data_IF_095488087822
#
_entry.id   IF_095488087822
#
_cell.length_a   1.000
_cell.length_b   1.000
_cell.length_c   1.000
_cell.angle_alpha   90.00
_cell.angle_beta   90.00
_cell.angle_gamma   90.00
#
_symmetry.space_group_name_H-M   'P 1'
#
loop_
_entity.id
_entity.type
_entity.pdbx_description
1 polymer ?
2 polymer ?
3 polymer ?
4 non-polymer ?
#
loop_
_entity_poly.entity_id
_entity_poly.type
_entity_poly.pdbx_seq_one_letter_code
_entity_poly.pdbx_strand_id
2 'polyribonucleotide' 'GGCCAAAGGCCCUUUUCAGGGCCACC' ?
3 'polyribonucleotide' 'GGCCAAAGGCCCUUUUCAGGGCCACCCC' ?
#
# COMPACT_ATOMS: atom_id res chain seq x y z
N UNK A 2 16.63 -21.09 8.39
CA UNK A 2 15.36 -20.84 7.72
C UNK A 2 14.14 -21.47 8.42
N UNK A 3 14.19 -21.52 9.75
CA UNK A 3 13.01 -21.86 10.57
C UNK A 3 13.23 -21.37 12.00
N UNK A 4 12.48 -20.36 12.38
CA UNK A 4 12.74 -19.65 13.62
C UNK A 4 11.43 -19.24 14.22
N UNK A 5 11.28 -19.47 15.51
CA UNK A 5 10.16 -18.89 16.21
C UNK A 5 10.72 -18.16 17.39
N UNK A 6 10.27 -16.91 17.52
CA UNK A 6 10.73 -15.99 18.54
C UNK A 6 10.28 -16.49 19.89
N UNK A 7 11.17 -16.47 20.87
CA UNK A 7 10.80 -16.95 22.20
C UNK A 7 10.71 -15.82 23.22
N UNK A 8 11.54 -14.80 23.04
CA UNK A 8 11.70 -13.71 24.01
C UNK A 8 10.37 -13.02 24.37
N UNK A 9 9.91 -13.23 25.61
CA UNK A 9 8.56 -12.78 26.00
C UNK A 9 8.47 -11.28 25.84
N UNK A 10 9.59 -10.62 26.16
CA UNK A 10 9.74 -9.19 25.92
C UNK A 10 9.36 -8.84 24.49
N UNK A 11 10.06 -9.43 23.53
CA UNK A 11 9.80 -9.17 22.12
C UNK A 11 8.36 -9.50 21.72
N UNK A 12 7.86 -10.63 22.19
CA UNK A 12 6.51 -11.04 21.86
C UNK A 12 5.41 -10.12 22.43
N UNK A 13 5.62 -9.61 23.63
CA UNK A 13 4.63 -8.69 24.19
C UNK A 13 4.61 -7.39 23.42
N UNK A 14 5.78 -6.76 23.28
CA UNK A 14 5.89 -5.51 22.55
C UNK A 14 5.20 -5.68 21.21
N UNK A 15 5.55 -6.76 20.52
CA UNK A 15 4.96 -7.03 19.22
C UNK A 15 3.46 -7.31 19.31
N UNK A 16 3.01 -7.97 20.38
CA UNK A 16 1.59 -8.22 20.46
C UNK A 16 0.88 -6.89 20.62
N UNK A 17 1.43 -6.04 21.49
CA UNK A 17 0.86 -4.73 21.77
C UNK A 17 0.65 -3.97 20.47
N UNK A 18 1.72 -3.83 19.69
CA UNK A 18 1.66 -3.15 18.40
C UNK A 18 0.54 -3.72 17.55
N UNK A 19 0.36 -5.03 17.59
CA UNK A 19 -0.67 -5.69 16.80
C UNK A 19 -2.03 -5.36 17.37
N UNK A 20 -2.15 -5.49 18.68
CA UNK A 20 -3.40 -5.25 19.39
C UNK A 20 -3.89 -3.86 19.11
N UNK A 21 -2.95 -2.91 19.07
CA UNK A 21 -3.25 -1.55 18.70
C UNK A 21 -3.97 -1.56 17.38
N UNK A 22 -3.41 -2.27 16.42
CA UNK A 22 -3.91 -2.21 15.06
C UNK A 22 -5.29 -2.83 14.93
N UNK A 23 -5.58 -3.82 15.76
CA UNK A 23 -6.87 -4.50 15.66
C UNK A 23 -7.93 -3.64 16.31
N UNK A 24 -7.50 -2.79 17.24
CA UNK A 24 -8.40 -1.93 17.99
C UNK A 24 -8.93 -0.77 17.14
N UNK A 25 -8.33 -0.59 15.96
CA UNK A 25 -8.81 0.45 15.06
C UNK A 25 -10.14 0.02 14.46
N UNK A 26 -10.83 1.00 13.88
CA UNK A 26 -12.11 0.77 13.21
C UNK A 26 -11.89 0.13 11.84
N UNK A 27 -10.78 0.50 11.20
CA UNK A 27 -10.42 -0.05 9.90
C UNK A 27 -10.30 -1.56 9.94
N UNK A 28 -9.63 -2.09 10.98
CA UNK A 28 -9.53 -3.53 11.16
C UNK A 28 -10.90 -4.13 11.47
N UNK A 29 -11.69 -3.46 12.30
CA UNK A 29 -13.06 -3.91 12.54
C UNK A 29 -13.76 -4.02 11.19
N UNK A 30 -13.74 -2.92 10.44
CA UNK A 30 -14.26 -2.89 9.07
C UNK A 30 -13.35 -3.67 8.12
N UNK A 31 -13.07 -4.93 8.47
CA UNK A 31 -12.26 -5.81 7.64
C UNK A 31 -12.88 -7.16 7.95
N UNK A 32 -14.21 -7.12 8.08
CA UNK A 32 -15.03 -8.31 8.18
C UNK A 32 -15.41 -8.64 6.74
N UNK A 33 -14.92 -7.82 5.83
CA UNK A 33 -15.17 -8.00 4.40
C UNK A 33 -13.97 -8.63 3.67
N UNK A 34 -13.39 -9.71 4.22
CA UNK A 34 -12.31 -10.42 3.54
C UNK A 34 -12.07 -11.86 4.02
N UNK A 35 -12.30 -12.82 3.13
CA UNK A 35 -12.02 -14.23 3.44
C UNK A 35 -10.55 -14.59 3.24
N UNK A 36 -9.92 -15.19 4.27
CA UNK A 36 -8.64 -15.87 4.04
C UNK A 36 -8.79 -17.03 3.05
N UNK A 40 -6.77 -12.43 2.76
CA UNK A 40 -6.73 -13.15 1.48
C UNK A 40 -5.34 -13.09 0.82
N UNK A 41 -5.09 -12.10 -0.03
CA UNK A 41 -3.81 -11.99 -0.72
C UNK A 41 -2.76 -11.22 0.06
N UNK A 42 -1.67 -10.86 -0.62
CA UNK A 42 -0.61 -10.11 0.02
C UNK A 42 -0.73 -8.63 -0.34
N UNK A 43 -1.64 -8.35 -1.28
CA UNK A 43 -1.98 -6.97 -1.65
C UNK A 43 -2.86 -6.41 -0.54
N UNK A 44 -3.42 -7.31 0.26
CA UNK A 44 -4.17 -6.92 1.43
C UNK A 44 -3.24 -6.51 2.56
N UNK A 45 -3.80 -5.99 3.66
CA UNK A 45 -2.96 -5.72 4.82
C UNK A 45 -3.00 -6.85 5.84
N UNK A 46 -1.89 -7.58 5.96
CA UNK A 46 -1.85 -8.70 6.89
C UNK A 46 -0.90 -8.39 8.04
N UNK A 47 -1.35 -8.75 9.24
CA UNK A 47 -0.60 -8.47 10.44
C UNK A 47 0.72 -9.21 10.34
N UNK A 48 1.83 -8.58 10.75
CA UNK A 48 3.11 -9.25 10.70
C UNK A 48 3.11 -10.51 11.58
N UNK A 49 3.89 -11.51 11.20
CA UNK A 49 4.07 -12.64 12.06
C UNK A 49 4.87 -12.18 13.27
N UNK A 50 4.30 -12.34 14.46
CA UNK A 50 4.98 -11.82 15.61
C UNK A 50 6.12 -12.76 15.98
N UNK A 51 6.02 -13.99 15.48
CA UNK A 51 6.99 -15.02 15.82
C UNK A 51 8.11 -15.08 14.83
N UNK A 52 8.07 -14.22 13.82
CA UNK A 52 9.09 -14.25 12.80
C UNK A 52 10.40 -13.73 13.32
N UNK A 53 11.50 -14.25 12.79
CA UNK A 53 12.80 -13.68 13.09
C UNK A 53 12.87 -12.40 12.30
N UNK A 54 12.89 -11.28 13.01
CA UNK A 54 12.93 -9.98 12.40
C UNK A 54 13.83 -9.05 13.18
N UNK A 55 14.43 -8.07 12.51
CA UNK A 55 15.19 -7.06 13.22
C UNK A 55 14.17 -6.12 13.82
N UNK A 56 14.64 -5.22 14.69
CA UNK A 56 13.74 -4.29 15.36
C UNK A 56 13.15 -3.31 14.37
N UNK A 57 13.99 -2.75 13.50
CA UNK A 57 13.50 -1.84 12.50
C UNK A 57 12.58 -2.54 11.53
N UNK A 58 12.94 -3.79 11.21
CA UNK A 58 12.22 -4.57 10.21
C UNK A 58 10.80 -4.78 10.61
N UNK A 59 10.60 -5.15 11.87
CA UNK A 59 9.27 -5.47 12.35
C UNK A 59 8.48 -4.21 12.48
N UNK A 60 9.16 -3.17 12.92
CA UNK A 60 8.50 -1.92 13.15
C UNK A 60 8.11 -1.39 11.78
N UNK A 61 9.07 -1.42 10.86
CA UNK A 61 8.79 -1.08 9.47
C UNK A 61 7.52 -1.71 8.90
N UNK A 62 7.38 -3.01 9.12
CA UNK A 62 6.22 -3.76 8.67
C UNK A 62 4.95 -3.25 9.28
N UNK A 63 5.02 -3.01 10.58
CA UNK A 63 3.87 -2.59 11.34
C UNK A 63 3.37 -1.22 10.90
N UNK A 64 4.31 -0.29 10.70
CA UNK A 64 3.96 1.01 10.15
C UNK A 64 3.12 0.81 8.91
N UNK A 65 3.68 0.07 7.97
CA UNK A 65 3.04 -0.18 6.68
C UNK A 65 1.73 -0.90 6.89
N UNK A 66 1.64 -1.65 7.97
CA UNK A 66 0.43 -2.37 8.21
C UNK A 66 -0.69 -1.40 8.51
N UNK A 67 -0.49 -0.60 9.53
CA UNK A 67 -1.45 0.38 9.96
C UNK A 67 -1.87 1.35 8.86
N UNK A 68 -0.91 1.84 8.08
CA UNK A 68 -1.23 2.72 6.97
C UNK A 68 -2.18 2.01 6.02
N UNK A 69 -1.78 0.82 5.59
CA UNK A 69 -2.57 0.04 4.66
C UNK A 69 -4.00 -0.17 5.16
N UNK A 70 -4.16 -0.26 6.47
CA UNK A 70 -5.48 -0.51 7.01
C UNK A 70 -6.46 0.56 6.57
N UNK A 71 -5.99 1.81 6.56
CA UNK A 71 -6.87 2.97 6.42
C UNK A 71 -7.66 3.01 5.14
N UNK A 72 -7.32 2.13 4.19
CA UNK A 72 -8.11 1.94 2.98
C UNK A 72 -9.48 1.37 3.33
N UNK A 73 -9.71 1.14 4.62
CA UNK A 73 -10.92 0.45 5.05
C UNK A 73 -11.92 1.22 5.88
N UNK A 74 -12.11 2.51 5.58
CA UNK A 74 -13.35 3.20 5.94
C UNK A 74 -13.47 4.64 5.45
N UNK A 75 -14.69 5.04 4.99
CA UNK A 75 -15.05 6.43 4.65
C UNK A 75 -15.74 7.16 5.81
N UNK B 3 1.82 24.39 -9.19
CA UNK B 3 2.63 25.61 -9.27
C UNK B 3 3.65 25.50 -10.41
N UNK B 4 3.78 24.28 -10.93
CA UNK B 4 4.60 23.98 -12.10
C UNK B 4 3.82 22.97 -12.91
N UNK B 5 3.84 23.11 -14.23
CA UNK B 5 3.22 22.10 -15.08
C UNK B 5 4.24 21.68 -16.11
N UNK B 6 4.42 20.37 -16.27
CA UNK B 6 5.38 19.85 -17.23
C UNK B 6 4.88 20.14 -18.62
N UNK B 7 5.81 20.49 -19.49
CA UNK B 7 5.45 20.95 -20.83
C UNK B 7 6.22 20.24 -21.94
N UNK B 8 7.28 19.53 -21.59
CA UNK B 8 8.02 18.69 -22.55
C UNK B 8 7.10 17.62 -23.17
N UNK B 9 7.00 17.60 -24.52
CA UNK B 9 6.15 16.61 -25.19
C UNK B 9 6.59 15.20 -24.87
N UNK B 10 7.90 15.00 -24.88
CA UNK B 10 8.54 13.70 -24.70
C UNK B 10 8.24 13.12 -23.35
N UNK B 11 8.43 13.95 -22.33
CA UNK B 11 8.12 13.58 -20.95
C UNK B 11 6.63 13.28 -20.77
N UNK B 12 5.79 14.12 -21.37
CA UNK B 12 4.37 13.97 -21.20
C UNK B 12 3.85 12.71 -21.82
N UNK B 13 4.30 12.45 -23.04
CA UNK B 13 3.88 11.25 -23.78
C UNK B 13 4.29 10.00 -23.03
N UNK B 14 5.57 9.91 -22.67
CA UNK B 14 6.08 8.77 -21.93
C UNK B 14 5.32 8.58 -20.64
N UNK B 15 5.26 9.63 -19.83
CA UNK B 15 4.59 9.53 -18.54
C UNK B 15 3.16 9.04 -18.74
N UNK B 16 2.52 9.42 -19.84
CA UNK B 16 1.15 8.98 -20.02
C UNK B 16 1.12 7.49 -20.35
N UNK B 17 2.09 7.05 -21.17
CA UNK B 17 2.26 5.63 -21.44
C UNK B 17 2.33 4.80 -20.16
N UNK B 18 3.18 5.23 -19.23
CA UNK B 18 3.32 4.53 -17.97
C UNK B 18 1.98 4.40 -17.28
N UNK B 19 1.25 5.50 -17.22
CA UNK B 19 -0.08 5.49 -16.61
C UNK B 19 -1.03 4.66 -17.45
N UNK B 20 -0.91 4.80 -18.77
CA UNK B 20 -1.81 4.13 -19.69
C UNK B 20 -1.73 2.64 -19.45
N UNK B 21 -0.51 2.17 -19.21
CA UNK B 21 -0.29 0.77 -18.87
C UNK B 21 -1.08 0.36 -17.64
N UNK B 22 -0.94 1.13 -16.57
CA UNK B 22 -1.67 0.85 -15.36
C UNK B 22 -3.16 0.85 -15.58
N UNK B 23 -3.65 1.81 -16.36
CA UNK B 23 -5.08 1.90 -16.60
C UNK B 23 -5.57 0.73 -17.47
N UNK B 24 -4.66 0.16 -18.25
CA UNK B 24 -4.96 -1.00 -19.09
C UNK B 24 -5.24 -2.25 -18.28
N UNK B 25 -4.65 -2.36 -17.10
CA UNK B 25 -4.80 -3.54 -16.27
C UNK B 25 -6.23 -3.73 -15.75
N UNK B 26 -6.45 -4.86 -15.08
CA UNK B 26 -7.78 -5.28 -14.65
C UNK B 26 -8.27 -4.50 -13.44
N UNK B 27 -7.40 -4.33 -12.46
CA UNK B 27 -7.82 -3.77 -11.18
C UNK B 27 -8.32 -2.33 -11.29
N UNK B 28 -7.75 -1.58 -12.24
CA UNK B 28 -8.17 -0.20 -12.46
C UNK B 28 -9.64 -0.17 -12.83
N UNK B 29 -10.05 -1.12 -13.66
CA UNK B 29 -11.46 -1.25 -14.03
C UNK B 29 -12.30 -1.55 -12.80
N UNK B 30 -11.68 -2.11 -11.78
CA UNK B 30 -12.37 -2.38 -10.54
C UNK B 30 -12.18 -1.21 -9.57
N UNK B 31 -11.37 -0.25 -9.96
CA UNK B 31 -11.17 0.96 -9.17
C UNK B 31 -12.25 1.96 -9.58
N UNK B 32 -13.49 1.57 -9.38
CA UNK B 32 -14.65 2.33 -9.84
C UNK B 32 -15.76 2.37 -8.80
N UNK B 33 -15.46 1.97 -7.57
CA UNK B 33 -16.42 2.08 -6.46
C UNK B 33 -16.36 3.45 -5.81
N UNK B 34 -15.60 4.37 -6.42
CA UNK B 34 -15.11 5.55 -5.71
C UNK B 34 -16.00 6.76 -5.68
N UNK B 35 -15.71 7.62 -4.70
CA UNK B 35 -16.20 8.99 -4.65
C UNK B 35 -15.00 9.88 -5.04
N UNK B 36 -14.60 9.83 -6.35
CA UNK B 36 -13.34 10.41 -6.82
C UNK B 36 -13.13 11.83 -6.31
N UNK B 37 -11.88 12.20 -6.05
CA UNK B 37 -11.56 13.52 -5.52
C UNK B 37 -10.08 13.86 -5.70
N UNK B 41 -9.39 8.38 -3.54
CA UNK B 41 -9.77 9.58 -2.82
C UNK B 41 -8.74 10.00 -1.76
N UNK B 42 -8.05 9.04 -1.12
CA UNK B 42 -7.20 9.37 0.02
C UNK B 42 -6.02 8.41 0.25
N UNK B 43 -6.38 7.20 0.68
CA UNK B 43 -5.46 6.09 0.91
C UNK B 43 -5.53 5.13 -0.27
N UNK B 44 -6.00 5.64 -1.40
CA UNK B 44 -6.25 4.78 -2.52
C UNK B 44 -5.09 4.82 -3.49
N UNK B 45 -5.12 4.00 -4.52
CA UNK B 45 -4.06 4.18 -5.51
C UNK B 45 -4.34 5.43 -6.32
N UNK B 46 -3.73 6.54 -5.94
CA UNK B 46 -3.90 7.72 -6.76
C UNK B 46 -2.89 7.56 -7.89
N UNK B 47 -3.30 7.87 -9.11
CA UNK B 47 -2.37 7.89 -10.22
C UNK B 47 -1.44 9.08 -10.01
N UNK B 48 -0.15 8.90 -10.32
CA UNK B 48 0.81 9.99 -10.15
C UNK B 48 0.45 11.15 -11.04
N UNK B 49 0.79 12.38 -10.62
CA UNK B 49 0.52 13.56 -11.46
C UNK B 49 1.58 13.67 -12.54
N UNK B 50 1.19 13.39 -13.78
CA UNK B 50 2.15 13.39 -14.86
C UNK B 50 2.79 14.75 -15.07
N UNK B 51 2.12 15.81 -14.64
CA UNK B 51 2.54 17.19 -14.93
C UNK B 51 3.44 17.81 -13.88
N UNK B 52 3.74 17.05 -12.83
CA UNK B 52 4.56 17.56 -11.74
C UNK B 52 6.04 17.62 -12.08
N UNK B 53 6.76 18.50 -11.43
CA UNK B 53 8.21 18.50 -11.55
C UNK B 53 8.74 17.33 -10.73
N UNK B 54 9.40 16.41 -11.41
CA UNK B 54 9.85 15.17 -10.82
C UNK B 54 11.10 14.73 -11.57
N UNK B 55 12.10 14.21 -10.88
CA UNK B 55 13.18 13.50 -11.58
C UNK B 55 12.67 12.22 -12.24
N UNK B 56 13.38 11.74 -13.26
CA UNK B 56 13.07 10.45 -13.86
C UNK B 56 12.90 9.36 -12.79
N UNK B 57 13.87 9.25 -11.90
CA UNK B 57 13.83 8.25 -10.85
C UNK B 57 12.60 8.38 -9.96
N UNK B 58 12.25 9.63 -9.63
CA UNK B 58 11.16 9.87 -8.71
C UNK B 58 9.85 9.48 -9.33
N UNK B 59 9.67 9.87 -10.60
CA UNK B 59 8.40 9.62 -11.24
C UNK B 59 8.20 8.15 -11.41
N UNK B 60 9.23 7.48 -11.92
CA UNK B 60 9.18 6.03 -12.16
C UNK B 60 8.96 5.35 -10.81
N UNK B 61 9.70 5.81 -9.81
CA UNK B 61 9.51 5.37 -8.43
C UNK B 61 8.06 5.38 -8.00
N UNK B 62 7.30 6.38 -8.46
CA UNK B 62 5.90 6.50 -8.07
C UNK B 62 5.06 5.53 -8.84
N UNK B 63 5.34 5.45 -10.14
CA UNK B 63 4.66 4.51 -11.01
C UNK B 63 4.80 3.12 -10.46
N UNK B 64 6.01 2.76 -10.04
CA UNK B 64 6.25 1.50 -9.37
C UNK B 64 5.23 1.28 -8.23
N UNK B 65 5.23 2.17 -7.26
CA UNK B 65 4.34 2.02 -6.11
C UNK B 65 2.87 2.02 -6.52
N UNK B 66 2.59 2.68 -7.62
CA UNK B 66 1.21 2.84 -7.99
C UNK B 66 0.67 1.56 -8.55
N UNK B 67 1.50 0.85 -9.32
CA UNK B 67 1.08 -0.40 -9.90
C UNK B 67 0.98 -1.45 -8.80
N UNK B 68 1.97 -1.52 -7.93
CA UNK B 68 1.95 -2.49 -6.85
C UNK B 68 0.68 -2.34 -6.03
N UNK B 69 0.32 -1.09 -5.73
CA UNK B 69 -0.75 -0.82 -4.79
C UNK B 69 -2.12 -0.94 -5.42
N UNK B 70 -2.15 -0.84 -6.74
CA UNK B 70 -3.38 -1.05 -7.47
C UNK B 70 -3.93 -2.46 -7.24
N UNK B 71 -3.03 -3.44 -7.10
CA UNK B 71 -3.40 -4.84 -7.12
C UNK B 71 -4.26 -5.32 -5.95
N UNK B 72 -4.57 -4.42 -5.02
CA UNK B 72 -5.53 -4.78 -3.98
C UNK B 72 -6.94 -4.88 -4.57
N UNK B 73 -7.07 -4.51 -5.84
CA UNK B 73 -8.35 -4.59 -6.53
C UNK B 73 -8.38 -5.67 -7.61
N UNK B 74 -7.64 -6.75 -7.36
CA UNK B 74 -7.76 -7.92 -8.19
C UNK B 74 -9.07 -8.61 -7.82
N UNK B 75 -9.54 -9.53 -8.67
CA UNK B 75 -10.73 -10.34 -8.33
C UNK B 75 -10.40 -11.51 -7.40
X LIG E 1 7.08 6.71 4.67
X LIG F 1 11.21 8.90 1.18
X LIG G 1 18.72 7.14 9.47
X LIG H 1 13.00 -3.49 0.36
X LIG I 1 15.59 2.02 4.62
#
# INVERSE_FOLDING_TARGET
SSSYTEADPAILSRRQKQIDYGKNTAAYERYVEMVPKDERTRDHPREPNKYGKYSRRAFDGLVKIWRKSLHIYDPPTQARDTAKDENEDEDED
SSSYTEADPAILSRRQKQIDYGKNTAAYERYVEMVPKDERTRDHPREPNKYGKYSRRAFDGLVKIWRKSLHIYDPPTQARDTAKDENEDEDED
CA CA
CA CA
CA CA
CA CA
CA CA
#
